data_IF_702497591453
#
_entry.id   IF_702497591453
#
_cell.length_a   1.000
_cell.length_b   1.000
_cell.length_c   1.000
_cell.angle_alpha   90.00
_cell.angle_beta   90.00
_cell.angle_gamma   90.00
#
_symmetry.space_group_name_H-M   'P 1'
#
loop_
_entity.id
_entity.type
_entity.pdbx_description
1 polymer ?
#
# COMPACT_ATOMS: atom_id res chain seq x y z
N UNK A 1 -25.90 13.94 -10.02
CA UNK A 1 -26.67 12.81 -9.25
C UNK A 1 -26.02 12.99 -8.04
N UNK A 2 -26.92 12.68 -6.96
CA UNK A 2 -26.30 12.52 -5.67
C UNK A 2 -25.60 11.32 -5.31
N UNK A 3 -24.32 11.35 -4.89
CA UNK A 3 -23.11 10.24 -4.58
C UNK A 3 -24.56 9.00 -3.86
N UNK A 4 -25.53 9.64 -3.17
CA UNK A 4 -26.36 8.85 -1.82
C UNK A 4 -27.24 7.77 -2.88
N UNK A 5 -27.33 7.84 -3.96
CA UNK A 5 -28.20 6.82 -4.61
C UNK A 5 -27.21 6.02 -5.88
N UNK A 6 -25.67 6.17 -5.36
CA UNK A 6 -25.42 5.42 -6.04
C UNK A 6 -25.22 3.50 -5.82
N UNK A 7 -25.03 2.41 -5.96
CA UNK A 7 -25.12 1.02 -5.39
C UNK A 7 -23.80 1.32 -4.68
N UNK A 8 -23.70 0.69 -3.61
CA UNK A 8 -23.28 0.70 -2.26
C UNK A 8 -22.60 -0.74 -2.14
N UNK A 9 -21.10 -1.02 -2.37
CA UNK A 9 -20.71 -2.48 -2.42
C UNK A 9 -19.94 -2.34 -0.84
N UNK A 10 -20.04 -3.88 -0.34
CA UNK A 10 -18.52 -3.99 0.73
C UNK A 10 -16.84 -4.16 -0.08
N UNK A 11 -16.24 -3.66 0.44
CA UNK A 11 -14.53 -3.39 0.16
C UNK A 11 -14.28 -4.37 1.25
N UNK A 12 -12.92 -4.87 0.79
CA UNK A 12 -12.18 -5.44 1.35
C UNK A 12 -10.52 -4.96 1.66
N UNK A 13 -10.00 -4.51 2.65
CA UNK A 13 -8.64 -4.14 2.33
C UNK A 13 -7.81 -4.65 3.75
N UNK A 14 -6.85 -5.38 3.84
CA UNK A 14 -6.26 -5.93 5.01
C UNK A 14 -7.23 -6.35 5.62
N UNK A 15 -7.19 -6.85 6.79
CA UNK A 15 -7.90 -7.84 8.02
C UNK A 15 -9.62 -7.00 7.77
N UNK A 16 -10.11 -5.76 7.10
CA UNK A 16 -11.33 -4.68 7.20
C UNK A 16 -11.75 -4.70 5.85
N UNK A 17 -12.91 -4.37 6.06
CA UNK A 17 -14.00 -4.03 5.55
C UNK A 17 -14.62 -2.79 5.67
N UNK A 18 -15.22 -2.29 4.87
CA UNK A 18 -16.10 -1.48 4.67
C UNK A 18 -17.12 -1.52 3.89
N UNK A 19 -18.19 -0.42 3.42
CA UNK A 19 -19.08 0.41 2.45
C UNK A 19 -18.82 1.40 1.76
N UNK A 20 -18.87 1.05 0.25
CA UNK A 20 -17.92 2.21 -0.51
C UNK A 20 -19.58 1.97 -1.67
N UNK A 21 -19.61 3.86 -1.90
CA UNK A 21 -20.11 3.94 -3.32
C UNK A 21 -19.78 3.52 -5.09
N UNK A 22 -20.63 2.56 -5.73
CA UNK A 22 -19.66 1.97 -6.60
C UNK A 22 -18.38 3.17 -7.65
N UNK A 23 -19.21 4.41 -7.40
CA UNK A 23 -18.24 5.56 -8.20
C UNK A 23 -16.97 5.62 -7.47
N UNK A 24 -16.41 5.17 -6.37
CA UNK A 24 -14.64 4.84 -6.01
C UNK A 24 -14.35 3.76 -6.85
N UNK A 25 -13.24 4.33 -7.03
CA UNK A 25 -12.08 3.14 -7.87
C UNK A 25 -10.77 3.23 -7.46
N UNK A 26 -10.56 1.84 -7.21
CA UNK A 26 -9.25 1.53 -6.85
C UNK A 26 -8.23 2.78 -7.62
N UNK A 27 -7.22 3.34 -6.52
CA UNK A 27 -6.02 4.20 -7.32
C UNK A 27 -4.56 3.23 -7.36
N UNK A 28 -4.29 3.46 -8.88
CA UNK A 28 -2.97 2.45 -9.26
C UNK A 28 -1.62 2.82 -7.98
N UNK A 29 -1.60 3.45 -7.06
CA UNK A 29 -1.11 3.97 -5.99
C UNK A 29 -1.24 3.32 -4.81
N UNK A 30 -2.06 2.44 -4.61
CA UNK A 30 -1.96 1.19 -4.02
C UNK A 30 -1.08 0.33 -3.42
N UNK A 31 -0.81 -0.33 -2.71
CA UNK A 31 0.98 -0.91 -2.30
C UNK A 31 0.55 -1.55 -0.99
N UNK A 32 1.72 -2.98 -0.97
CA UNK A 32 1.68 -3.27 0.46
C UNK A 32 3.37 -3.05 0.99
N UNK A 33 3.64 -2.25 1.60
CA UNK A 33 5.11 -2.51 1.96
C UNK A 33 5.44 -3.72 3.42
N UNK A 34 6.57 -4.25 3.01
CA UNK A 34 6.83 -5.82 3.79
C UNK A 34 8.37 -5.19 4.74
N UNK A 35 8.13 -6.13 5.90
CA UNK A 35 9.80 -5.79 6.05
C UNK A 35 10.31 -4.40 6.66
N UNK A 36 9.31 -3.80 7.13
CA UNK A 36 9.85 -2.33 7.64
C UNK A 36 10.91 -1.40 6.39
N UNK A 37 10.58 -2.48 5.16
CA UNK A 37 11.29 -1.60 3.64
C UNK A 37 10.65 -1.25 3.04
N UNK A 38 10.88 0.23 2.33
CA UNK A 38 10.37 0.92 1.50
C UNK A 38 10.48 0.45 -0.11
N UNK A 39 11.35 -0.66 -0.20
CA UNK A 39 11.26 -1.55 -1.42
C UNK A 39 10.98 -2.93 -1.41
N UNK A 40 10.93 -3.55 -0.33
CA UNK A 40 9.96 -4.63 -0.28
C UNK A 40 8.37 -4.29 -0.30
N UNK A 41 8.23 -4.44 -1.69
CA UNK A 41 6.29 -3.92 -1.87
C UNK A 41 5.86 -5.30 -2.44
N UNK A 42 4.80 -5.13 -2.18
CA UNK A 42 3.52 -5.74 -3.17
C UNK A 42 2.81 -4.47 -4.07
N UNK A 43 2.48 -4.55 -5.33
CA UNK A 43 1.88 -3.41 -6.24
C UNK A 43 1.35 -4.47 -7.41
N UNK A 44 -0.44 -3.60 -7.12
CA UNK A 44 -1.11 -4.61 -8.55
C UNK A 44 -1.59 -3.88 -9.24
N UNK A 45 -1.76 -4.49 -10.32
CA UNK A 45 -3.18 -3.27 -11.47
C UNK A 45 -3.92 -4.07 -12.40
N UNK A 46 -5.07 -3.94 -12.73
CA UNK A 46 -5.83 -4.49 -13.76
C UNK A 46 -4.91 -4.61 -14.84
N UNK A 47 -4.92 -5.73 -15.42
CA UNK A 47 -4.19 -5.53 -16.82
C UNK A 47 -4.28 -7.23 -17.52
N UNK A 48 -5.02 -7.00 -18.45
CA UNK A 48 -5.57 -8.49 -19.47
C UNK A 48 -4.09 -8.52 -20.02
N UNK A 49 -3.93 -10.09 -20.19
CA UNK A 49 -2.67 -11.02 -20.57
C UNK A 49 -1.91 -10.60 -21.55
N UNK A 50 -2.16 -9.95 -22.88
CA UNK A 50 -1.97 -9.39 -24.18
C UNK A 50 -0.47 -8.20 -23.73
N UNK A 51 -1.29 -7.34 -23.12
CA UNK A 51 -0.66 -6.14 -22.52
C UNK A 51 0.28 -6.25 -21.25
N UNK A 52 0.19 -7.21 -20.44
CA UNK A 52 1.40 -7.98 -19.51
C UNK A 52 2.20 -8.46 -19.98
N UNK A 53 2.32 -9.49 -21.01
CA UNK A 53 3.34 -10.32 -22.18
C UNK A 53 4.32 -8.88 -22.74
N UNK A 54 3.55 -7.68 -23.19
CA UNK A 54 4.01 -6.60 -24.16
C UNK A 54 4.92 -5.88 -22.95
N UNK A 55 4.39 -5.85 -21.77
CA UNK A 55 4.98 -4.80 -20.46
C UNK A 55 6.01 -5.40 -20.68
N UNK A 56 6.09 -7.40 -20.12
CA UNK A 56 7.52 -7.40 -19.61
C UNK A 56 8.71 -7.67 -20.56
N UNK A 57 8.39 -7.94 -22.06
CA UNK A 57 9.00 -7.62 -22.99
C UNK A 57 9.76 -6.32 -23.16
N UNK A 58 8.64 -4.83 -22.95
CA UNK A 58 9.64 -3.77 -23.05
C UNK A 58 10.54 -3.41 -21.87
N UNK A 59 9.78 -4.17 -20.33
CA UNK A 59 10.38 -3.97 -19.26
C UNK A 59 11.70 -4.93 -19.08
N UNK A 60 12.33 -5.82 -19.68
CA UNK A 60 13.48 -6.80 -19.76
C UNK A 60 14.19 -6.03 -20.52
N UNK A 61 14.11 -5.52 -22.11
CA UNK A 61 14.90 -4.58 -22.54
C UNK A 61 15.02 -3.45 -22.31
N UNK A 62 14.20 -2.40 -21.85
CA UNK A 62 14.71 -1.32 -20.74
C UNK A 62 15.73 -1.74 -19.63
N UNK A 63 15.82 -2.65 -18.74
CA UNK A 63 16.40 -3.03 -18.08
C UNK A 63 18.15 -3.67 -18.26
N UNK A 64 18.02 -4.28 -19.54
CA UNK A 64 19.09 -4.61 -20.89
C UNK A 64 19.78 -3.07 -21.16
N UNK A 65 19.07 -2.03 -21.68
CA UNK A 65 19.47 -0.87 -22.16
C UNK A 65 20.09 -0.15 -20.95
N UNK A 66 19.85 -0.56 -19.59
CA UNK A 66 20.32 0.35 -18.69
C UNK A 66 21.79 0.07 -18.24
N UNK A 67 22.77 0.68 -18.00
CA UNK A 67 23.62 0.77 -17.87
C UNK A 67 24.29 2.00 -16.44
N UNK A 68 24.77 0.80 -16.04
CA UNK A 68 25.51 1.53 -14.57
C UNK A 68 26.26 2.74 -14.88
N UNK A 69 26.68 3.63 -13.88
CA UNK A 69 27.91 5.14 -13.96
C UNK A 69 29.20 4.38 -13.97
N UNK A 70 29.61 3.44 -13.17
CA UNK A 70 30.43 2.47 -12.71
C UNK A 70 30.48 0.98 -13.84
N UNK A 71 31.34 1.35 -15.23
CA UNK A 71 31.68 0.19 -15.99
C UNK A 71 31.87 -0.82 -15.14
N UNK A 72 32.47 -1.19 -14.13
CA UNK A 72 32.96 -2.65 -13.12
C UNK A 72 31.53 -2.90 -12.55
N UNK A 73 30.42 -2.33 -12.93
CA UNK A 73 29.49 -2.44 -11.88
C UNK A 73 27.78 -3.17 -13.00
N UNK A 74 28.92 -3.33 -14.71
CA UNK A 74 27.76 -3.78 -15.56
C UNK A 74 27.82 -5.13 -14.94
N UNK A 75 26.86 -5.92 -15.71
CA UNK A 75 25.61 -5.37 -16.56
C UNK A 75 24.15 -4.98 -15.60
N UNK A 76 23.55 -4.41 -15.75
CA UNK A 76 22.61 -3.35 -14.99
C UNK A 76 21.42 -4.59 -14.75
N UNK A 77 21.16 -5.07 -15.40
CA UNK A 77 20.30 -6.30 -15.59
C UNK A 77 21.32 -8.01 -15.18
N UNK A 78 20.89 -7.97 -13.78
CA UNK A 78 21.88 -9.51 -13.83
C UNK A 78 21.74 -10.96 -14.04
N UNK A 79 20.30 -11.05 -13.93
CA UNK A 79 19.65 -12.25 -14.34
C UNK A 79 18.20 -12.13 -14.96
N UNK A 80 17.99 -13.33 -15.21
CA UNK A 80 16.55 -13.39 -15.40
C UNK A 80 15.79 -14.32 -15.08
N UNK A 81 15.04 -14.67 -14.51
CA UNK A 81 14.22 -16.13 -13.64
C UNK A 81 12.57 -16.53 -14.11
N UNK A 82 12.33 -17.51 -14.38
CA UNK A 82 11.07 -18.25 -14.40
C UNK A 82 10.40 -18.04 -13.28
N UNK A 83 9.45 -17.82 -12.73
CA UNK A 83 8.55 -18.10 -11.41
C UNK A 83 8.28 -19.79 -11.27
N UNK A 84 8.59 -19.75 -9.95
CA UNK A 84 8.37 -21.34 -9.59
C UNK A 84 6.94 -21.73 -9.85
N UNK A 85 6.68 -23.26 -10.60
CA UNK A 85 5.61 -23.69 -10.18
C UNK A 85 4.56 -23.47 -11.87
N UNK A 86 3.68 -23.49 -12.05
CA UNK A 86 2.73 -22.74 -13.68
C UNK A 86 2.87 -21.93 -13.01
N UNK A 87 3.28 -21.02 -12.48
CA UNK A 87 2.88 -19.80 -12.11
C UNK A 87 3.10 -18.66 -13.82
N UNK A 88 2.17 -17.98 -14.01
CA UNK A 88 2.88 -16.85 -15.52
C UNK A 88 3.69 -16.03 -14.83
N UNK A 89 4.46 -15.94 -15.14
CA UNK A 89 5.46 -14.49 -14.84
C UNK A 89 7.17 -14.74 -14.89
N UNK A 90 7.62 -13.33 -14.27
CA UNK A 90 9.25 -13.38 -14.74
C UNK A 90 9.34 -12.88 -13.37
N UNK A 91 10.90 -12.78 -13.08
CA UNK A 91 11.87 -12.32 -12.12
C UNK A 91 12.96 -12.03 -12.48
N UNK A 92 12.92 -10.46 -12.67
CA UNK A 92 14.53 -10.01 -12.66
C UNK A 92 15.28 -9.47 -11.26
N UNK A 93 16.44 -9.92 -11.57
CA UNK A 93 17.75 -9.83 -10.41
C UNK A 93 18.26 -8.61 -11.95
N UNK A 94 18.11 -7.55 -10.93
CA UNK A 94 18.50 -6.05 -11.34
C UNK A 94 19.57 -5.17 -10.16
N UNK A 95 20.56 -4.36 -10.57
CA UNK A 95 21.19 -3.33 -9.78
C UNK A 95 19.97 -2.47 -9.37
N UNK A 96 19.96 -2.07 -7.85
CA UNK A 96 19.20 -1.21 -7.16
C UNK A 96 19.07 -0.08 -8.22
N UNK A 97 20.15 0.64 -8.51
CA UNK A 97 20.01 1.58 -9.35
C UNK A 97 21.71 1.78 -9.84
N UNK A 98 21.39 2.83 -11.05
CA UNK A 98 22.63 2.88 -11.72
C UNK A 98 24.20 3.72 -10.48
N UNK A 99 23.85 4.27 -9.96
CA UNK A 99 25.04 5.03 -8.90
C UNK A 99 25.45 3.93 -7.36
N UNK A 100 24.50 2.99 -7.70
CA UNK A 100 25.01 2.41 -6.54
C UNK A 100 25.55 0.95 -7.01
N UNK A 101 27.21 0.55 -6.38
CA UNK A 101 27.39 -0.72 -6.46
C UNK A 101 26.58 -1.79 -6.50
N UNK A 102 26.74 -2.95 -7.59
CA UNK A 102 26.38 -4.10 -7.99
C UNK A 102 26.13 -4.61 -7.08
N UNK A 103 26.78 -5.14 -5.73
CA UNK A 103 26.71 -5.78 -4.41
C UNK A 103 24.77 -5.71 -4.27
N UNK A 104 24.73 -4.10 -4.34
CA UNK A 104 22.76 -3.80 -3.74
C UNK A 104 21.94 -4.44 -5.18
N UNK A 105 21.63 -5.20 -4.95
CA UNK A 105 20.28 -5.73 -5.85
C UNK A 105 19.03 -5.67 -5.09
N UNK A 106 18.09 -5.60 -6.98
CA UNK A 106 16.42 -5.70 -6.13
C UNK A 106 15.98 -7.20 -7.03
N UNK A 107 15.67 -7.86 -6.46
CA UNK A 107 14.51 -8.84 -7.07
C UNK A 107 13.14 -8.00 -7.43
N UNK A 108 13.17 -8.16 -9.05
CA UNK A 108 11.55 -7.20 -9.29
C UNK A 108 11.05 -8.76 -9.86
N UNK A 109 9.81 -9.14 -9.41
CA UNK A 109 9.00 -10.04 -10.20
C UNK A 109 7.89 -9.39 -10.16
N UNK A 110 7.32 -10.48 -11.24
CA UNK A 110 5.97 -9.87 -12.41
C UNK A 110 5.03 -11.39 -11.91
N UNK A 111 3.87 -11.17 -11.93
CA UNK A 111 3.06 -12.60 -11.63
C UNK A 111 1.82 -12.35 -12.26
N UNK A 112 1.35 -12.53 -13.80
CA UNK A 112 -0.19 -12.53 -14.07
C UNK A 112 -1.10 -13.26 -13.31
N UNK A 113 -1.87 -13.03 -12.92
CA UNK A 113 -3.10 -14.28 -12.85
C UNK A 113 -4.56 -13.84 -12.99
N UNK A 114 -5.32 -14.33 -13.68
CA UNK A 114 -6.90 -13.89 -14.51
C UNK A 114 -6.90 -12.05 -15.51
N UNK A 115 -6.94 -11.18 -14.49
CA UNK A 115 -6.87 -9.72 -14.98
C UNK A 115 -6.19 -9.48 -14.22
N UNK A 116 -5.35 -9.50 -13.05
CA UNK A 116 -4.49 -8.29 -12.72
C UNK A 116 -3.11 -8.80 -12.95
N UNK A 117 -1.93 -7.96 -12.80
CA UNK A 117 -0.27 -8.06 -12.72
C UNK A 117 -0.42 -7.99 -11.20
N UNK A 118 0.69 -8.77 -10.53
CA UNK A 118 1.05 -8.74 -9.06
C UNK A 118 2.44 -8.19 -9.48
N UNK A 119 3.25 -7.29 -8.88
CA UNK A 119 4.71 -7.10 -8.91
C UNK A 119 4.90 -6.70 -7.33
N UNK A 120 5.92 -7.65 -7.11
CA UNK A 120 6.85 -7.79 -5.99
C UNK A 120 8.36 -7.70 -6.05
N UNK A 121 8.50 -6.71 -5.40
CA UNK A 121 10.17 -5.90 -5.18
C UNK A 121 10.48 -6.02 -4.05
N UNK A 122 11.84 -6.78 -4.03
CA UNK A 122 12.64 -7.11 -2.65
C UNK A 122 14.13 -6.76 -2.55
N UNK A 123 14.59 -5.86 -1.57
CA UNK A 123 15.81 -5.63 -1.62
C UNK A 123 16.83 -6.83 -1.39
N UNK A 124 17.76 -6.87 -2.06
CA UNK A 124 19.17 -8.29 -2.14
C UNK A 124 20.29 -8.15 -1.93
N UNK A 125 21.20 -8.59 -1.68
CA UNK A 125 23.04 -8.40 -1.84
C UNK A 125 23.09 -9.80 -2.10
N UNK A 126 24.44 -9.25 -3.11
CA UNK A 126 25.16 -10.46 -3.73
C UNK A 126 26.69 -10.22 -3.59
N UNK A 127 26.99 -10.59 -2.90
CA UNK A 127 28.94 -10.07 -2.41
C UNK A 127 29.79 -11.34 -3.01
N UNK A 128 29.11 -12.47 -4.12
CA UNK A 128 30.23 -13.40 -4.42
C UNK A 128 31.38 -13.18 -4.87
N UNK A 129 31.30 -12.42 -6.00
CA UNK A 129 32.10 -11.62 -6.76
C UNK A 129 33.45 -11.62 -6.10
N UNK A 130 34.44 -12.18 -6.37
CA UNK A 130 35.89 -11.88 -6.21
C UNK A 130 36.48 -10.54 -5.45
N UNK A 131 36.23 -9.44 -6.50
CA UNK A 131 36.19 -7.92 -6.09
C UNK A 131 35.74 -7.41 -4.47
N UNK A 132 34.49 -8.13 -4.23
CA UNK A 132 34.50 -8.20 -2.47
C UNK A 132 34.89 -9.48 -1.49
N UNK A 133 36.13 -9.74 -1.47
CA UNK A 133 36.52 -11.01 -0.60
C UNK A 133 36.98 -9.99 0.03
N UNK A 134 37.82 -9.11 0.35
CA UNK A 134 38.47 -8.35 1.07
C UNK A 134 37.83 -7.40 2.00
N UNK A 135 36.49 -7.56 1.76
CA UNK A 135 35.33 -6.22 2.07
C UNK A 135 34.91 -7.13 3.33
N UNK A 136 34.08 -8.21 2.82
CA UNK A 136 33.12 -9.41 3.46
C UNK A 136 34.61 -9.64 4.56
N UNK A 137 35.19 -9.66 4.51
CA UNK A 137 36.25 -10.40 6.01
C UNK A 137 36.05 -8.97 7.29
N UNK A 138 36.11 -7.79 6.46
CA UNK A 138 35.93 -6.36 7.34
C UNK A 138 34.85 -5.92 7.94
N UNK A 139 33.61 -6.04 6.82
CA UNK A 139 32.60 -5.73 6.89
C UNK A 139 31.26 -6.60 7.15
N UNK A 140 31.33 -7.50 7.25
CA UNK A 140 30.20 -9.06 7.84
C UNK A 140 28.54 -8.28 7.42
N UNK A 141 27.95 -7.79 8.24
CA UNK A 141 27.09 -7.00 7.95
C UNK A 141 26.80 -6.57 7.03
N UNK A 142 27.51 -5.87 6.30
CA UNK A 142 27.12 -4.89 5.12
C UNK A 142 27.52 -5.50 3.87
N UNK A 143 28.16 -6.61 3.97
CA UNK A 143 28.61 -7.36 2.86
C UNK A 143 28.29 -8.97 2.93
N UNK A 144 27.17 -8.95 3.49
CA UNK A 144 25.96 -10.51 3.48
C UNK A 144 25.73 -10.35 2.45
N UNK A 145 25.96 -12.17 1.84
CA UNK A 145 24.67 -12.53 0.43
C UNK A 145 23.81 -13.15 1.14
N UNK A 146 22.31 -12.86 0.62
CA UNK A 146 21.35 -12.53 0.95
C UNK A 146 20.36 -13.04 -0.12
N UNK A 147 20.96 -13.45 -1.56
CA UNK A 147 20.07 -12.98 -2.68
C UNK A 147 19.39 -14.34 -2.92
N UNK A 148 19.83 -15.61 -2.89
CA UNK A 148 18.88 -16.72 -2.96
C UNK A 148 18.15 -17.23 -2.01
N UNK A 149 18.06 -16.96 -0.93
CA UNK A 149 17.23 -16.61 0.22
C UNK A 149 15.62 -15.90 -0.11
N UNK A 150 16.27 -14.77 -0.75
CA UNK A 150 15.88 -13.35 -1.16
C UNK A 150 14.63 -14.11 -2.43
N UNK A 151 15.25 -14.76 -3.03
CA UNK A 151 14.49 -15.75 -4.32
C UNK A 151 13.66 -16.49 -3.98
N UNK A 152 14.07 -17.01 -3.06
CA UNK A 152 12.73 -18.09 -2.34
C UNK A 152 11.53 -17.91 -1.76
N UNK A 153 11.88 -16.37 -0.81
CA UNK A 153 10.86 -15.27 -0.16
C UNK A 153 10.17 -15.15 -1.58
N UNK A 154 10.71 -14.32 -2.29
CA UNK A 154 9.28 -13.60 -3.44
C UNK A 154 9.09 -14.61 -4.16
N UNK A 155 9.44 -15.86 -4.57
CA UNK A 155 9.03 -16.83 -5.11
C UNK A 155 7.67 -17.66 -4.04
N UNK A 156 8.15 -17.65 -2.93
CA UNK A 156 6.59 -18.30 -1.94
C UNK A 156 5.65 -17.32 -1.68
N UNK A 157 5.99 -16.04 -1.65
CA UNK A 157 5.10 -15.07 -1.39
C UNK A 157 4.30 -14.73 -2.77
N UNK A 158 4.67 -15.22 -4.35
CA UNK A 158 4.17 -15.25 -5.29
C UNK A 158 2.97 -16.02 -5.56
N UNK A 159 3.53 -17.52 -5.15
CA UNK A 159 2.75 -18.11 -5.01
C UNK A 159 1.66 -18.16 -3.58
N UNK A 160 1.74 -17.82 -2.89
CA UNK A 160 0.71 -17.01 -2.06
C UNK A 160 -0.18 -16.01 -2.53
N UNK A 161 -0.17 -15.30 -3.65
CA UNK A 161 -1.14 -14.59 -4.26
C UNK A 161 -1.91 -15.17 -4.86
N UNK A 162 -3.26 -14.44 -4.98
CA UNK A 162 -4.24 -14.66 -6.20
C UNK A 162 -5.14 -13.52 -6.28
N UNK A 163 -5.56 -13.32 -7.46
CA UNK A 163 -6.51 -12.35 -7.88
C UNK A 163 -7.32 -11.96 -7.37
N UNK A 164 -8.26 -11.28 -7.04
CA UNK A 164 -9.42 -10.55 -6.06
C UNK A 164 -10.06 -9.52 -6.65
N UNK A 165 -11.46 -9.06 -6.76
CA UNK A 165 -12.05 -8.34 -7.43
C UNK A 165 -12.15 -7.83 -5.72
N UNK A 166 -12.02 -6.80 -5.40
CA UNK A 166 -11.86 -5.80 -4.38
C UNK A 166 -13.49 -5.76 -3.37
N UNK A 167 -14.22 -6.04 -3.91
CA UNK A 167 -15.54 -6.18 -3.48
C UNK A 167 -16.26 -7.99 -2.78
N UNK A 168 -15.44 -8.62 -3.68
CA UNK A 168 -15.42 -10.31 -2.84
C UNK A 168 -14.64 -10.53 -1.93
N UNK A 169 -15.45 -11.04 -1.05
CA UNK A 169 -14.84 -11.34 0.06
C UNK A 169 -13.41 -12.49 0.50
N UNK A 170 -12.51 -11.81 1.24
CA UNK A 170 -11.22 -12.74 0.62
C UNK A 170 -11.76 -13.89 1.34
N UNK A 171 -10.79 -14.85 0.92
CA UNK A 171 -10.48 -16.49 1.52
C UNK A 171 -9.98 -16.36 2.90
N UNK A 172 -10.47 -17.46 4.27
CA UNK A 172 -9.77 -17.52 5.27
C UNK A 172 -8.80 -17.10 5.69
N UNK A 173 -8.03 -16.75 6.28
CA UNK A 173 -6.41 -16.66 6.72
C UNK A 173 -5.75 -15.50 5.85
N UNK A 174 -6.79 -15.10 4.60
CA UNK A 174 -6.17 -14.25 3.65
C UNK A 174 -5.96 -12.80 4.27
N UNK A 175 -5.14 -11.73 3.49
CA UNK A 175 -5.01 -10.49 3.95
C UNK A 175 -5.67 -9.58 2.16
N UNK A 176 -6.60 -8.88 2.15
CA UNK A 176 -6.95 -8.38 0.91
C UNK A 176 -5.75 -6.80 1.00
N UNK A 177 -5.66 -7.00 -0.63
CA UNK A 177 -5.05 -5.64 -1.41
C UNK A 177 -5.60 -5.47 -2.37
N UNK A 178 -5.15 -4.65 -3.16
CA UNK A 178 -5.53 -3.47 -4.41
C UNK A 178 -5.76 -5.15 -5.52
N UNK A 179 -6.85 -5.50 -6.12
CA UNK A 179 -7.08 -6.95 -7.13
C UNK A 179 -6.89 -7.91 -6.38
N UNK A 180 -5.95 -8.08 -5.26
CA UNK A 180 -5.71 -9.55 -5.11
C UNK A 180 -5.79 -9.69 -3.29
N UNK A 181 -5.38 -10.98 -3.19
CA UNK A 181 -5.39 -11.44 -1.78
C UNK A 181 -4.24 -12.17 -1.57
N UNK A 182 -3.39 -12.26 -0.40
CA UNK A 182 -2.25 -13.36 -0.22
C UNK A 182 -2.27 -13.87 1.37
N UNK A 183 -1.79 -15.02 1.56
CA UNK A 183 -1.68 -15.55 2.54
C UNK A 183 -0.94 -14.82 3.66
N UNK A 184 -1.73 -14.36 5.15
CA UNK A 184 -1.05 -13.64 5.43
C UNK A 184 -0.22 -14.27 6.62
N UNK A 185 0.09 -15.50 6.69
CA UNK A 185 1.17 -15.52 7.37
C UNK A 185 2.56 -15.95 6.44
N UNK A 186 2.34 -15.23 5.13
CA UNK A 186 3.61 -14.81 4.60
C UNK A 186 4.34 -13.53 4.62
N UNK A 187 3.09 -12.83 5.11
CA UNK A 187 3.44 -11.28 5.32
C UNK A 187 4.66 -11.04 6.34
N UNK A 188 4.36 -11.22 7.51
CA UNK A 188 5.84 -10.58 8.63
C UNK A 188 4.96 -9.48 9.04
N UNK A 189 5.86 -8.42 9.29
CA UNK A 189 5.72 -7.10 9.22
C UNK A 189 5.23 -6.40 8.41
N UNK A 190 3.98 -5.81 8.21
CA UNK A 190 3.76 -5.11 6.95
C UNK A 190 2.48 -3.79 7.35
N UNK A 191 2.24 -2.92 6.35
CA UNK A 191 1.51 -1.87 5.89
C UNK A 191 1.02 -2.22 4.81
N UNK A 192 -0.51 -1.85 4.78
CA UNK A 192 -0.86 -1.33 3.57
C UNK A 192 -1.47 0.24 3.23
N UNK A 193 -1.49 0.54 1.99
CA UNK A 193 -1.92 1.63 2.13
C UNK A 193 -3.12 1.54 0.66
N UNK A 194 -4.28 1.74 0.56
CA UNK A 194 -5.02 1.74 -0.36
C UNK A 194 -5.82 2.66 -0.42
N UNK A 195 -5.81 3.28 -1.61
CA UNK A 195 -6.76 4.19 -2.16
C UNK A 195 -8.01 4.28 -3.05
N UNK A 196 -8.87 4.84 -2.76
CA UNK A 196 -9.91 4.91 -4.00
C UNK A 196 -10.24 6.17 -3.94
N UNK A 197 -10.67 6.72 -5.35
CA UNK A 197 -11.07 7.97 -6.06
C UNK A 197 -12.09 8.05 -6.79
N UNK A 198 -13.21 9.01 -6.26
CA UNK A 198 -13.93 8.98 -7.82
C UNK A 198 -13.72 10.11 -8.59
N UNK A 199 -14.33 10.60 -9.72
CA UNK A 199 -14.35 10.93 -10.93
C UNK A 199 -14.42 12.44 -10.57
N UNK A 200 -14.58 13.30 -8.95
CA UNK A 200 -15.45 14.87 -8.91
C UNK A 200 -14.09 15.14 -7.58
N UNK A 201 -12.93 14.43 -7.80
CA UNK A 201 -11.59 14.89 -6.90
C UNK A 201 -12.17 14.35 -5.53
N UNK A 202 -12.66 13.18 -4.78
CA UNK A 202 -12.79 12.78 -3.86
C UNK A 202 -12.13 11.68 -3.28
N UNK A 203 -11.04 11.62 -2.85
CA UNK A 203 -10.33 10.66 -1.75
C UNK A 203 -10.55 10.06 -0.98
N UNK A 204 -10.63 8.92 -0.40
CA UNK A 204 -10.10 7.57 0.56
C UNK A 204 -9.33 7.27 0.54
N UNK A 205 -8.34 7.96 1.64
CA UNK A 205 -7.40 6.89 2.07
C UNK A 205 -6.97 6.02 2.86
N UNK A 206 -6.94 4.92 3.00
CA UNK A 206 -6.73 3.71 4.36
C UNK A 206 -5.42 2.63 4.13
N UNK A 207 -4.87 2.88 4.97
CA UNK A 207 -3.82 2.50 5.66
C UNK A 207 -4.11 1.67 6.87
N UNK A 208 -3.61 0.42 7.01
CA UNK A 208 -3.38 -0.79 8.27
C UNK A 208 -2.44 -1.00 8.14
N UNK A 209 -1.53 -1.29 9.65
CA UNK A 209 -0.53 -2.32 9.31
C UNK A 209 -0.55 -3.01 10.79
N UNK A 210 0.93 -4.20 11.03
CA UNK A 210 0.56 -4.84 12.60
C UNK A 210 1.77 -4.30 12.90
N UNK A 211 2.42 -3.35 12.25
CA UNK A 211 3.24 -2.65 13.14
C UNK A 211 3.03 -1.39 14.56
N UNK A 212 3.28 -1.86 15.57
CA UNK A 212 3.14 -1.11 16.68
C UNK A 212 3.54 0.30 16.32
N UNK A 213 2.50 1.12 17.01
CA UNK A 213 3.85 2.83 17.14
C UNK A 213 3.16 3.51 15.79
N UNK A 214 3.31 3.15 14.70
CA UNK A 214 3.51 3.52 13.25
C UNK A 214 2.13 4.94 13.04
N UNK A 215 0.94 3.99 13.85
CA UNK A 215 -0.22 4.77 13.48
C UNK A 215 -0.15 5.88 14.71
N UNK A 216 -0.27 7.49 15.11
CA UNK A 216 -0.32 8.04 16.04
C UNK A 216 -2.53 8.08 15.78
N UNK A 217 -2.58 8.08 17.19
CA UNK A 217 -3.57 8.47 17.78
C UNK A 217 -3.91 10.24 16.69
N UNK A 218 -5.18 10.37 15.90
CA UNK A 218 -5.40 11.85 15.35
C UNK A 218 -5.65 13.08 16.44
N UNK A 219 -6.12 12.13 17.52
CA UNK A 219 -6.67 13.47 18.87
C UNK A 219 -5.43 13.46 19.41
N UNK A 220 -4.16 12.86 19.41
CA UNK A 220 -3.22 13.34 20.17
C UNK A 220 -2.30 14.23 19.20
N UNK A 221 -2.79 14.54 17.96
CA UNK A 221 -1.74 15.23 16.78
C UNK A 221 -1.87 16.57 16.94
N UNK A 222 -0.89 17.77 17.06
CA UNK A 222 -1.39 19.36 17.16
C UNK A 222 -1.93 19.98 15.98
N UNK A 223 -2.67 20.89 16.68
CA UNK A 223 -4.01 21.65 16.19
C UNK A 223 -3.59 22.48 15.31
N UNK A 224 -2.38 22.87 14.70
CA UNK A 224 -1.28 23.47 14.11
C UNK A 224 -1.20 22.39 12.69
N UNK A 225 -0.71 21.20 12.94
CA UNK A 225 -0.70 20.32 11.37
C UNK A 225 -1.90 19.56 11.28
N UNK A 226 -3.11 19.57 11.81
CA UNK A 226 -4.12 18.94 11.58
C UNK A 226 -5.00 19.91 10.63
N UNK A 227 -5.09 21.40 11.01
CA UNK A 227 -5.51 22.39 10.53
C UNK A 227 -5.05 23.39 9.51
N UNK A 228 -3.47 23.15 9.28
CA UNK A 228 -3.10 24.05 9.04
C UNK A 228 -3.47 25.58 9.14
N UNK A 229 -3.23 26.43 8.49
CA UNK A 229 -2.94 28.04 9.00
C UNK A 229 -4.61 28.48 8.87
N UNK A 230 -5.40 28.47 7.94
CA UNK A 230 -6.87 28.60 7.58
C UNK A 230 -7.90 27.52 8.16
N UNK A 231 -7.50 26.67 8.90
CA UNK A 231 -8.24 25.31 8.78
C UNK A 231 -8.98 25.20 10.28
N UNK A 232 -10.27 24.98 10.09
CA UNK A 232 -11.71 24.75 11.23
C UNK A 232 -11.63 23.34 11.56
N UNK A 233 -11.88 23.09 13.30
CA UNK A 233 -12.28 21.73 13.56
C UNK A 233 -13.90 22.08 13.56
N UNK A 234 -14.50 20.91 12.16
CA UNK A 234 -16.03 20.68 12.43
C UNK A 234 -16.57 19.69 13.72
N UNK A 235 -15.42 18.46 13.93
CA UNK A 235 -15.72 18.08 15.57
C UNK A 235 -14.24 17.13 15.46
N UNK A 236 -14.43 16.71 17.13
CA UNK A 236 -13.14 15.85 17.37
C UNK A 236 -14.39 14.78 18.30
N UNK A 237 -14.31 13.50 18.08
CA UNK A 237 -15.04 12.22 18.91
C UNK A 237 -14.18 10.98 18.99
N UNK A 238 -14.16 10.41 20.10
CA UNK A 238 -14.01 8.88 20.37
C UNK A 238 -15.45 8.43 20.41
N UNK A 239 -15.42 7.25 19.25
CA UNK A 239 -16.09 6.17 19.05
C UNK A 239 -15.95 5.41 18.66
N UNK A 240 -17.10 3.79 19.27
CA UNK A 240 -16.72 2.24 19.00
C UNK A 240 -17.69 2.01 17.90
N UNK A 241 -16.92 1.10 16.96
CA UNK A 241 -16.73 0.78 15.88
C UNK A 241 -16.91 -0.86 15.69
N UNK A 242 -17.56 -1.87 15.55
CA UNK A 242 -17.52 -3.46 15.68
C UNK A 242 -16.32 -4.14 16.97
N UNK A 243 -16.63 -3.18 17.63
CA UNK A 243 -16.12 -3.51 19.29
C UNK A 243 -14.71 -2.92 19.27
N UNK A 244 -14.13 -2.11 18.25
CA UNK A 244 -12.87 -1.22 18.24
C UNK A 244 -12.96 -0.12 18.79
N UNK A 245 -12.44 0.71 19.30
CA UNK A 245 -12.20 2.59 19.75
C UNK A 245 -11.37 3.18 18.53
N UNK A 246 -12.00 3.70 18.25
CA UNK A 246 -11.55 4.65 17.20
C UNK A 246 -11.39 6.51 17.40
N UNK A 247 -10.64 7.00 17.36
CA UNK A 247 -10.39 8.47 17.33
C UNK A 247 -10.71 9.14 16.04
N UNK A 248 -11.68 10.34 16.02
CA UNK A 248 -11.99 10.56 14.57
C UNK A 248 -11.83 12.40 14.55
N UNK A 249 -11.13 12.84 13.82
CA UNK A 249 -11.05 14.53 13.60
C UNK A 249 -11.51 15.08 11.96
N UNK A 250 -12.59 16.21 12.06
CA UNK A 250 -12.99 16.68 10.68
C UNK A 250 -12.43 17.74 10.90
N UNK A 251 -11.83 18.06 10.10
CA UNK A 251 -11.47 19.54 9.43
C UNK A 251 -11.83 19.88 8.20
N UNK A 252 -12.00 21.23 8.30
CA UNK A 252 -12.25 21.87 6.47
C UNK A 252 -11.51 23.31 6.64
N UNK A 253 -10.74 23.78 5.74
CA UNK A 253 -9.89 24.76 5.57
C UNK A 253 -10.47 25.56 4.34
N UNK A 254 -10.19 26.58 4.05
CA UNK A 254 -10.30 27.81 3.20
C UNK A 254 -9.17 27.69 2.40
N UNK A 255 -9.56 27.43 1.62
CA UNK A 255 -7.58 27.79 -0.04
C UNK A 255 -8.50 28.53 -0.53
N UNK A 256 -7.50 29.04 -1.56
CA UNK A 256 -7.58 30.21 -2.32
C UNK A 256 -6.79 29.60 -3.69
N UNK A 257 -7.11 29.86 -4.89
CA UNK A 257 -7.03 28.85 -6.37
C UNK A 257 -7.19 30.48 -6.65
N UNK A 258 -6.19 31.24 -7.76
CA UNK A 258 -6.50 32.18 -8.68
C UNK A 258 -6.94 33.33 -8.07
N UNK A 259 -7.42 33.31 -6.93
CA UNK A 259 -8.10 34.75 -6.06
C UNK A 259 -9.37 34.22 -6.28
N UNK A 260 -9.96 32.81 -6.35
CA UNK A 260 -11.66 31.78 -6.28
C UNK A 260 -10.68 31.24 -4.97
N UNK A 261 -11.63 31.88 -3.55
CA UNK A 261 -11.69 30.98 -2.75
C UNK A 261 -12.94 29.81 -2.82
N UNK A 262 -12.35 28.41 -2.40
CA UNK A 262 -12.50 26.94 -2.56
C UNK A 262 -12.45 26.67 -0.56
N UNK A 263 -13.40 25.55 -0.41
CA UNK A 263 -13.26 24.73 0.58
C UNK A 263 -12.67 23.32 0.88
N UNK A 264 -11.95 22.93 1.49
CA UNK A 264 -11.09 21.64 1.21
C UNK A 264 -11.40 20.91 2.69
N UNK A 265 -11.90 19.45 2.81
CA UNK A 265 -12.34 19.07 3.68
C UNK A 265 -11.13 17.49 3.83
N UNK A 266 -10.98 17.45 5.25
CA UNK A 266 -9.78 16.56 5.60
C UNK A 266 -10.48 15.95 7.25
N UNK A 267 -10.63 14.86 6.88
CA UNK A 267 -11.75 14.23 7.86
C UNK A 267 -11.17 12.52 8.18
N UNK A 268 -10.27 12.10 9.16
CA UNK A 268 -9.32 11.64 9.84
C UNK A 268 -9.80 10.74 10.46
N UNK A 269 -9.88 9.31 10.95
CA UNK A 269 -9.93 8.25 11.57
C UNK A 269 -8.92 7.80 12.05
N UNK A 270 -8.63 7.13 13.45
CA UNK A 270 -7.65 6.32 13.34
C UNK A 270 -8.08 5.30 14.65
N UNK A 271 -7.24 4.08 14.85
CA UNK A 271 -7.83 3.06 15.97
C UNK A 271 -6.85 3.91 17.01
N UNK A 272 -7.13 3.57 18.35
CA UNK A 272 -6.78 3.96 19.30
C UNK A 272 -5.96 2.74 20.02
N UNK A 273 -5.10 2.93 20.15
CA UNK A 273 -3.59 2.30 20.56
C UNK A 273 -3.57 1.52 21.53
N UNK A 274 -4.41 1.73 22.55
CA UNK A 274 -5.19 0.95 23.85
C UNK A 274 -5.35 -0.71 23.13
N UNK A 275 -6.15 0.03 22.13
CA UNK A 275 -7.06 -1.92 21.76
C UNK A 275 -6.42 -2.58 21.06
N UNK A 276 -5.59 -3.24 21.57
CA UNK A 276 -4.22 -4.77 20.95
C UNK A 276 -5.12 -5.21 20.01
N UNK A 277 -6.43 -5.25 19.37
CA UNK A 277 -7.26 -6.64 19.56
C UNK A 277 -7.46 -6.42 17.53
N UNK A 278 -6.60 -5.44 16.98
CA UNK A 278 -6.66 -5.51 15.53
C UNK A 278 -5.86 -4.63 14.99
N UNK A 279 -5.12 -5.05 13.85
CA UNK A 279 -4.66 -4.14 12.88
C UNK A 279 -4.69 -2.57 13.28
N UNK A 280 -3.47 -1.60 13.45
CA UNK A 280 -3.48 -0.34 13.67
C UNK A 280 -4.12 0.01 11.97
N UNK A 281 -5.24 1.52 12.09
CA UNK A 281 -6.10 1.99 11.13
C UNK A 281 -6.14 3.67 10.88
N UNK A 282 -5.52 3.78 10.08
CA UNK A 282 -6.12 5.24 9.45
C UNK A 282 -6.85 5.77 8.28
N UNK A 283 -7.63 5.90 8.49
CA UNK A 283 -8.73 6.14 6.94
C UNK A 283 -8.96 7.58 7.14
N UNK A 284 -8.40 8.46 5.98
CA UNK A 284 -8.87 9.93 5.46
C UNK A 284 -9.76 9.78 4.58
N UNK A 285 -10.35 10.80 4.52
CA UNK A 285 -11.28 11.20 3.18
C UNK A 285 -10.85 12.32 2.97
N UNK A 286 -9.93 12.60 1.70
CA UNK A 286 -10.00 14.32 1.46
C UNK A 286 -10.48 15.20 -0.07
N UNK A 287 -10.71 15.94 0.01
CA UNK A 287 -10.78 16.65 -1.60
C UNK A 287 -9.77 17.21 -1.74
N UNK A 288 -9.48 17.40 -2.94
CA UNK A 288 -8.33 17.47 -3.74
C UNK A 288 -7.97 18.95 -4.49
N UNK A 289 -7.28 19.55 -3.99
CA UNK A 289 -6.94 21.03 -4.19
C UNK A 289 -6.74 21.79 -5.54
N UNK A 290 -6.74 20.87 -6.53
CA UNK A 290 -7.30 20.91 -7.59
C UNK A 290 -8.17 21.25 -8.64
N UNK A 291 -9.49 20.26 -7.74
CA UNK A 291 -10.84 20.55 -8.37
C UNK A 291 -11.61 21.10 -8.02
N UNK A 292 -12.01 22.38 -8.25
CA UNK A 292 -12.88 23.33 -7.13
C UNK A 292 -14.41 22.82 -7.59
N UNK A 293 -14.76 22.12 -8.20
CA UNK A 293 -16.38 21.76 -8.82
C UNK A 293 -16.90 20.80 -7.83
N UNK A 294 -16.40 20.53 -6.48
CA UNK A 294 -16.94 19.36 -5.29
C UNK A 294 -18.38 20.29 -5.09
N UNK A 295 -19.13 19.76 -5.95
CA UNK A 295 -20.50 20.16 -5.94
C UNK A 295 -20.97 19.45 -4.95
N UNK A 296 -20.12 18.72 -3.66
CA UNK A 296 -21.45 18.72 -2.73
C UNK A 296 -21.07 19.58 -1.19
N UNK A 297 -21.96 19.29 -0.93
CA UNK A 297 -22.15 20.28 0.40
C UNK A 297 -21.43 19.80 1.98
N UNK A 298 -20.83 20.31 2.55
CA UNK A 298 -20.40 20.14 3.85
C UNK A 298 -21.70 18.88 4.39
N UNK A 299 -22.79 18.95 4.41
CA UNK A 299 -23.57 18.42 4.98
C UNK A 299 -23.77 16.81 4.73
N UNK A 300 -23.56 16.68 2.81
CA UNK A 300 -23.38 15.86 2.04
C UNK A 300 -22.55 15.33 2.51
N UNK A 301 -20.99 15.76 2.35
CA UNK A 301 -19.88 14.99 3.00
C UNK A 301 -19.62 14.20 4.27
N UNK A 302 -20.51 14.96 4.58
CA UNK A 302 -20.33 14.82 6.71
C UNK A 302 -21.42 13.17 6.55
N UNK A 303 -22.33 13.33 5.79
CA UNK A 303 -23.34 11.77 5.05
C UNK A 303 -22.59 10.67 5.02
N UNK A 304 -21.99 11.25 4.02
CA UNK A 304 -21.29 10.03 3.15
C UNK A 304 -20.14 9.80 3.91
N UNK A 305 -19.68 10.47 5.16
CA UNK A 305 -18.25 9.31 5.78
C UNK A 305 -19.06 9.33 7.15
N UNK A 306 -20.38 9.71 7.61
CA UNK A 306 -21.01 8.76 8.77
C UNK A 306 -21.29 7.51 7.96
N UNK A 307 -21.94 7.53 6.91
CA UNK A 307 -22.26 6.05 6.39
C UNK A 307 -21.19 5.29 5.88
N UNK A 308 -20.18 5.59 6.03
CA UNK A 308 -18.93 4.65 5.05
C UNK A 308 -18.18 4.16 6.49
N UNK A 309 -17.84 5.65 7.70
CA UNK A 309 -17.39 4.56 8.53
C UNK A 309 -18.29 3.78 9.57
N UNK A 310 -19.49 4.26 9.60
CA UNK A 310 -20.45 3.09 10.47
C UNK A 310 -20.29 1.65 10.06
N UNK A 311 -19.95 1.56 8.85
CA UNK A 311 -19.97 -0.13 8.33
C UNK A 311 -18.39 -0.35 8.44
N UNK A 312 -17.64 0.15 8.77
CA UNK A 312 -16.33 -0.75 9.24
C UNK A 312 -16.44 -1.86 9.89
N UNK A 313 -15.81 -2.94 9.43
CA UNK A 313 -15.28 -3.68 10.15
C UNK A 313 -14.15 -4.22 10.40
N UNK A 314 -14.11 -5.25 11.53
CA UNK A 314 -12.21 -6.02 11.75
C UNK A 314 -12.90 -7.77 11.44
N UNK A 315 -12.45 -8.48 10.56
CA UNK A 315 -12.17 -9.74 10.17
C UNK A 315 -10.94 -10.53 10.26
N UNK A 316 -9.81 -9.81 11.16
CA UNK A 316 -8.37 -10.70 11.76
C UNK A 316 -8.97 -11.56 13.06
N UNK A 317 -8.21 -11.87 13.02
CA UNK A 317 -7.94 -12.66 14.48
C UNK A 317 -7.28 -11.83 15.38
N UNK A 318 -8.37 -11.73 16.86
CA UNK A 318 -7.48 -10.55 17.56
C UNK A 318 -6.08 -10.85 18.42
N UNK A 319 -5.19 -9.98 17.50
CA UNK A 319 -3.72 -9.90 18.37
C UNK A 319 -3.73 -10.41 19.84
N UNK A 320 -3.32 -11.72 20.04
CA UNK A 320 -3.02 -11.54 21.89
C UNK A 320 -2.29 -10.71 22.39
N UNK A 321 -2.72 -10.00 23.25
CA UNK A 321 -1.76 -9.25 23.81
C UNK A 321 -0.22 -9.14 23.78
N UNK A 322 0.48 -8.40 22.82
CA UNK A 322 2.30 -8.25 23.49
C UNK A 322 2.68 -8.65 24.73
N UNK A 323 2.83 -9.70 24.43
CA UNK A 323 3.80 -10.16 25.99
C UNK A 323 4.82 -9.00 25.99
N UNK A 324 4.98 -7.92 27.11
CA UNK A 324 5.80 -7.34 27.24
C UNK A 324 7.33 -8.07 27.57
N UNK A 325 8.24 -8.38 27.15
CA UNK A 325 9.56 -8.87 27.26
C UNK A 325 10.67 -7.70 27.71
#
# INVERSE_FOLDING_TARGET
MSIVTEPIHERYFGFYSLHLPDIFKISPSSIVWLNDSVLDTIESRHQYRPAFLQFIERREKELKDTHPVDSKDAPYLKATYPLYGNTEGIMFERMENIAIHDVARVLEAYQWDKNATFKVTFKARDTRAARYDSVRETSKYVYMTDIDEKKNEVNKLLAGISFREDYQQPEDGRFAFAYGQVNASLLGIHRLAIRYNDSKGVIFTIETTNESEVIEDVLTQDDDVMKGENGATIYKKTQRIDGITYSEWLVKSRENKDGLPYETYNFTITTQNNDCKAHDLTMQYSTVDEMPENEMSEAELLLLWQQVISTLKYHGTPMNGKVSG
#
